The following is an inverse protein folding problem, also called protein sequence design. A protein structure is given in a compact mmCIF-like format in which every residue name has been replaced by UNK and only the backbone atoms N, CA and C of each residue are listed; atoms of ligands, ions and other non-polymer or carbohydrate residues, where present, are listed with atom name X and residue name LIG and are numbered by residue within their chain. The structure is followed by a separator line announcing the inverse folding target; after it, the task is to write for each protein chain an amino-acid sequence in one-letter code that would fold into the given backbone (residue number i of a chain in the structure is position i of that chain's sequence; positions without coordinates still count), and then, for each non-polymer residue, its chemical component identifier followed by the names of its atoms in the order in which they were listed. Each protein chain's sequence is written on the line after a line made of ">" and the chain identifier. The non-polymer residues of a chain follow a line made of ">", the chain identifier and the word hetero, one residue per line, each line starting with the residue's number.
data_IF_974986149044
#
_entry.id   IF_974986149044
#
_cell.length_a   1.000
_cell.length_b   1.000
_cell.length_c   1.000
_cell.angle_alpha   90.00
_cell.angle_beta   90.00
_cell.angle_gamma   90.00
#
_symmetry.space_group_name_H-M   'P 1'
#
loop_
_entity.id
_entity.type
_entity.pdbx_description
1 polymer ?
#
# COMPACT_ATOMS: atom_id res chain seq x y z
N UNK A 1 -16.46 -42.21 38.89
CA UNK A 1 -17.49 -40.91 38.54
C UNK A 1 -16.25 -39.76 37.52
N UNK A 2 -15.87 -38.35 39.11
CA UNK A 2 -14.73 -37.56 38.61
C UNK A 2 -13.99 -37.70 37.30
N UNK A 3 -12.95 -38.81 38.06
CA UNK A 3 -11.82 -39.25 36.88
C UNK A 3 -12.53 -39.50 35.56
N UNK A 4 -13.20 -40.36 35.17
CA UNK A 4 -13.90 -40.51 33.66
C UNK A 4 -14.37 -39.31 33.64
N UNK A 5 -14.93 -38.42 34.03
CA UNK A 5 -14.97 -37.15 33.68
C UNK A 5 -14.08 -36.42 32.76
N UNK A 6 -12.86 -36.25 33.83
CA UNK A 6 -11.44 -35.59 33.29
C UNK A 6 -11.07 -35.97 32.40
N UNK A 7 -11.06 -37.45 32.05
CA UNK A 7 -10.22 -38.01 31.25
C UNK A 7 -10.83 -37.68 29.59
N UNK A 8 -12.18 -37.98 29.84
CA UNK A 8 -13.20 -37.38 28.59
C UNK A 8 -13.07 -36.26 28.17
N UNK A 9 -12.69 -35.33 29.36
CA UNK A 9 -12.77 -33.75 28.71
C UNK A 9 -11.30 -33.61 28.31
N UNK A 10 -10.32 -34.71 29.14
CA UNK A 10 -8.83 -34.06 28.06
C UNK A 10 -9.26 -34.78 26.37
N UNK A 11 -9.42 -36.33 26.39
CA UNK A 11 -9.08 -36.48 25.40
C UNK A 11 -10.41 -35.62 24.43
N UNK A 12 -11.36 -34.66 24.95
CA UNK A 12 -12.41 -33.70 23.82
C UNK A 12 -11.29 -32.69 23.89
N UNK A 13 -10.67 -31.98 24.33
CA UNK A 13 -10.14 -31.13 24.12
C UNK A 13 -8.33 -31.38 23.52
N UNK A 14 -8.26 -32.95 23.58
CA UNK A 14 -6.85 -32.90 22.69
C UNK A 14 -7.54 -33.34 21.03
N UNK A 15 -8.54 -33.78 20.87
CA UNK A 15 -9.26 -33.78 19.70
C UNK A 15 -9.26 -32.80 18.93
N UNK A 16 -9.77 -31.47 19.67
CA UNK A 16 -9.90 -30.11 19.38
C UNK A 16 -8.79 -29.38 18.94
N UNK A 17 -7.75 -29.65 19.78
CA UNK A 17 -6.43 -29.16 19.32
C UNK A 17 -5.75 -29.69 18.33
N UNK A 18 -5.76 -31.30 17.89
CA UNK A 18 -5.49 -31.99 16.76
C UNK A 18 -6.29 -31.77 15.25
N UNK A 19 -7.26 -31.40 15.97
CA UNK A 19 -8.29 -30.83 14.07
C UNK A 19 -7.81 -29.19 14.17
N UNK A 20 -7.70 -28.47 15.07
CA UNK A 20 -7.43 -27.45 14.55
C UNK A 20 -5.86 -27.61 14.17
N UNK A 21 -4.49 -27.71 14.68
CA UNK A 21 -3.63 -27.60 14.04
C UNK A 21 -3.47 -28.67 12.58
N UNK A 22 -4.40 -29.43 12.56
CA UNK A 22 -4.57 -29.53 11.07
C UNK A 22 -5.23 -28.86 10.02
N UNK A 23 -6.48 -28.10 10.49
CA UNK A 23 -7.00 -27.31 9.87
C UNK A 23 -5.59 -26.20 9.43
N UNK A 24 -5.13 -25.74 9.98
CA UNK A 24 -4.07 -24.62 9.84
C UNK A 24 -3.48 -25.16 9.11
N UNK A 25 -2.91 -26.68 9.10
CA UNK A 25 -1.97 -26.78 8.10
C UNK A 25 -2.33 -27.12 6.31
N UNK A 26 -3.80 -27.26 6.80
CA UNK A 26 -4.43 -27.84 5.15
C UNK A 26 -4.84 -26.27 4.42
N UNK A 27 -4.85 -25.25 5.27
CA UNK A 27 -4.89 -24.15 4.94
C UNK A 27 -3.72 -23.48 4.41
N UNK A 28 -2.89 -23.69 5.03
CA UNK A 28 -1.21 -23.03 4.95
C UNK A 28 -1.20 -23.68 3.24
N UNK A 29 -1.22 -25.12 3.61
CA UNK A 29 -0.85 -25.73 2.16
C UNK A 29 -1.73 -25.09 0.84
N UNK A 30 -3.00 -24.66 1.30
CA UNK A 30 -4.14 -24.22 0.17
C UNK A 30 -3.62 -23.02 -0.21
N UNK A 31 -2.92 -21.99 0.50
CA UNK A 31 -2.76 -20.79 0.42
C UNK A 31 -1.49 -20.82 -0.45
N UNK A 32 -0.79 -21.87 -0.33
CA UNK A 32 0.76 -21.53 -1.50
C UNK A 32 0.39 -22.47 -2.40
N UNK A 33 -0.20 -23.42 -2.76
CA UNK A 33 -1.09 -23.78 -3.88
C UNK A 33 -1.65 -22.47 -4.56
N UNK A 34 -2.50 -21.69 -4.22
CA UNK A 34 -2.56 -20.69 -4.82
C UNK A 34 -1.92 -19.50 -5.09
N UNK A 35 -1.30 -19.14 -4.03
CA UNK A 35 0.03 -18.40 -4.60
C UNK A 35 1.61 -18.24 -5.14
N UNK A 36 1.67 -20.04 -5.43
CA UNK A 36 2.21 -20.61 -7.12
C UNK A 36 1.46 -20.27 -8.06
N UNK A 37 0.18 -20.97 -7.97
CA UNK A 37 -0.61 -21.06 -9.50
C UNK A 37 -0.76 -19.27 -9.59
N UNK A 38 -0.74 -18.04 -8.50
CA UNK A 38 -1.11 -16.77 -9.16
C UNK A 38 0.83 -16.07 -9.43
N UNK A 39 1.21 -16.77 -9.31
CA UNK A 39 2.64 -16.11 -9.82
C UNK A 39 3.13 -16.85 -11.27
N UNK A 40 3.30 -17.95 -11.05
CA UNK A 40 3.23 -18.76 -12.33
C UNK A 40 2.35 -17.97 -13.21
N UNK A 41 1.29 -17.22 -13.20
CA UNK A 41 0.81 -16.30 -14.43
C UNK A 41 1.31 -15.24 -14.31
N UNK A 42 2.01 -14.68 -15.55
CA UNK A 42 1.94 -13.95 -15.99
C UNK A 42 1.27 -12.44 -16.31
N UNK A 43 1.08 -11.56 -15.49
CA UNK A 43 0.10 -10.45 -15.16
C UNK A 43 0.80 -8.96 -14.70
N UNK A 44 2.06 -9.14 -15.82
CA UNK A 44 2.34 -7.80 -16.21
C UNK A 44 1.46 -7.19 -17.19
N UNK A 45 1.66 -5.63 -17.54
CA UNK A 45 1.02 -4.78 -18.49
C UNK A 45 0.35 -5.11 -19.66
N UNK A 46 1.86 -5.98 -20.48
CA UNK A 46 1.42 -6.88 -21.98
C UNK A 46 0.26 -7.72 -21.70
N UNK A 47 -0.09 -8.79 -20.46
CA UNK A 47 -0.18 -10.50 -20.79
C UNK A 47 -1.72 -9.70 -19.81
N UNK A 48 -1.97 -8.66 -19.09
CA UNK A 48 -3.55 -8.19 -18.12
C UNK A 48 -3.64 -9.44 -17.12
N UNK A 49 -4.80 -9.22 -16.31
CA UNK A 49 -4.76 -9.48 -15.18
C UNK A 49 -6.22 -11.01 -15.34
N UNK A 50 -6.67 -10.73 -16.07
CA UNK A 50 -7.69 -11.40 -16.48
C UNK A 50 -7.54 -13.15 -16.55
N UNK A 51 -6.62 -13.59 -16.52
CA UNK A 51 -5.98 -15.06 -16.57
C UNK A 51 -6.43 -15.68 -15.24
N UNK A 52 -5.81 -14.53 -14.44
CA UNK A 52 -5.17 -14.75 -12.45
C UNK A 52 -6.66 -14.53 -12.24
N UNK A 53 -7.92 -13.75 -12.61
CA UNK A 53 -9.39 -13.52 -12.04
C UNK A 53 -9.99 -14.77 -12.41
N UNK A 54 -9.57 -15.31 -13.70
CA UNK A 54 -10.61 -16.53 -14.14
C UNK A 54 -10.01 -17.63 -13.05
N UNK A 55 -8.49 -17.79 -12.73
CA UNK A 55 -8.40 -18.47 -12.05
C UNK A 55 -8.90 -18.72 -10.49
N UNK A 56 -9.13 -17.94 -10.20
CA UNK A 56 -9.23 -17.69 -8.83
C UNK A 56 -10.94 -17.96 -8.30
N UNK A 57 -11.31 -17.08 -9.73
CA UNK A 57 -13.43 -17.60 -9.66
C UNK A 57 -12.98 -19.34 -9.70
N UNK A 58 -12.64 -19.84 -10.01
CA UNK A 58 -12.66 -21.29 -10.56
C UNK A 58 -12.49 -22.46 -9.87
N UNK A 59 -11.29 -21.25 -8.46
CA UNK A 59 -10.83 -22.36 -7.27
C UNK A 59 -12.39 -21.58 -5.92
N UNK A 60 -12.62 -20.90 -6.37
CA UNK A 60 -14.33 -20.68 -5.67
C UNK A 60 -15.32 -21.61 -5.96
N UNK A 61 -15.10 -21.29 -7.45
CA UNK A 61 -16.29 -22.23 -7.72
C UNK A 61 -16.51 -23.66 -7.13
N UNK A 62 -15.21 -24.47 -7.21
CA UNK A 62 -14.52 -25.77 -6.82
C UNK A 62 -14.69 -26.05 -5.16
N UNK A 63 -14.76 -25.16 -4.80
CA UNK A 63 -15.10 -24.81 -2.97
C UNK A 63 -16.33 -24.40 -3.00
N UNK A 64 -17.63 -25.03 -3.68
CA UNK A 64 -18.55 -25.23 -3.45
C UNK A 64 -19.17 -23.49 -3.36
N UNK A 65 -18.71 -22.23 -4.21
CA UNK A 65 -19.08 -21.10 -3.79
C UNK A 65 -20.36 -20.94 -5.16
N UNK A 66 -22.11 -20.21 -5.01
CA UNK A 66 -22.56 -20.49 -6.26
C UNK A 66 -21.66 -19.36 -7.25
N UNK A 67 -22.09 -19.16 -8.52
CA UNK A 67 -22.01 -18.63 -9.90
C UNK A 67 -22.58 -17.57 -9.53
N UNK A 68 -23.56 -17.39 -8.62
CA UNK A 68 -24.45 -15.71 -8.76
C UNK A 68 -23.37 -14.66 -7.61
N UNK A 69 -22.85 -15.76 -6.80
CA UNK A 69 -21.56 -14.65 -5.93
C UNK A 69 -20.24 -14.30 -6.26
N UNK A 70 -20.22 -15.06 -7.86
CA UNK A 70 -18.78 -14.92 -8.57
C UNK A 70 -18.96 -14.14 -9.33
N UNK A 71 -18.15 -13.22 -9.99
CA UNK A 71 -17.90 -12.38 -11.40
C UNK A 71 -16.46 -12.12 -11.68
N UNK A 72 -16.21 -12.55 -12.90
CA UNK A 72 -15.24 -11.48 -13.83
C UNK A 72 -15.85 -10.25 -14.62
N UNK A 73 -15.26 -9.47 -14.44
CA UNK A 73 -15.50 -8.32 -14.78
C UNK A 73 -14.43 -7.30 -15.10
N UNK A 74 -14.71 -6.70 -15.88
CA UNK A 74 -13.33 -5.58 -16.30
C UNK A 74 -13.81 -4.18 -17.40
N UNK A 75 -12.61 -3.57 -17.07
CA UNK A 75 -12.69 -2.55 -18.49
C UNK A 75 -12.73 -2.90 -20.04
N UNK A 76 -11.97 -4.15 -19.70
CA UNK A 76 -11.42 -4.73 -21.58
C UNK A 76 -11.27 -6.05 -21.17
N UNK A 77 -10.78 -6.96 -22.00
CA UNK A 77 -10.74 -8.44 -21.82
C UNK A 77 -9.58 -8.88 -21.48
N UNK A 78 -8.90 -7.54 -21.50
CA UNK A 78 -7.37 -7.93 -20.40
C UNK A 78 -7.46 -7.97 -19.03
N UNK A 79 -8.20 -6.68 -18.69
CA UNK A 79 -8.38 -5.82 -17.45
C UNK A 79 -9.84 -6.37 -16.64
N UNK A 80 -9.54 -7.92 -16.57
CA UNK A 80 -10.92 -8.10 -15.81
C UNK A 80 -10.23 -8.61 -13.87
N UNK A 81 -10.97 -7.93 -13.21
CA UNK A 81 -11.43 -7.93 -12.02
C UNK A 81 -11.87 -9.35 -11.55
N UNK A 82 -11.55 -10.59 -10.38
CA UNK A 82 -12.58 -11.15 -9.90
C UNK A 82 -13.44 -10.09 -8.84
N UNK A 83 -14.43 -10.67 -8.53
CA UNK A 83 -15.27 -9.64 -7.90
C UNK A 83 -16.08 -10.88 -7.29
N UNK A 84 -16.36 -11.03 -5.62
CA UNK A 84 -16.74 -12.51 -5.00
C UNK A 84 -17.22 -11.68 -3.55
N UNK A 85 -18.81 -12.24 -3.31
CA UNK A 85 -19.35 -11.84 -2.25
C UNK A 85 -19.52 -13.37 -1.11
N UNK A 86 -19.20 -13.44 -0.01
CA UNK A 86 -19.44 -14.15 0.99
C UNK A 86 -20.42 -13.96 1.78
N UNK A 87 -21.87 -14.24 1.53
CA UNK A 87 -23.15 -13.38 2.23
C UNK A 87 -23.20 -14.13 3.94
N UNK A 88 -23.59 -12.85 4.50
CA UNK A 88 -23.75 -12.99 5.99
C UNK A 88 -25.08 -12.93 6.25
N UNK A 89 -25.10 -12.74 7.70
CA UNK A 89 -26.59 -12.42 7.89
C UNK A 89 -27.03 -10.83 7.75
N UNK A 90 -26.31 -10.13 7.13
CA UNK A 90 -27.22 -8.59 6.62
C UNK A 90 -27.11 -7.82 7.96
N UNK A 91 -26.37 -8.33 9.51
CA UNK A 91 -26.16 -7.47 10.45
C UNK A 91 -25.70 -6.21 10.76
N UNK A 92 -24.83 -6.33 9.62
CA UNK A 92 -23.76 -4.65 9.65
C UNK A 92 -23.78 -4.89 7.83
N UNK A 93 -23.27 -3.33 7.36
CA UNK A 93 -22.90 -3.24 6.22
C UNK A 93 -21.57 -3.82 5.86
N UNK A 94 -21.50 -4.16 4.28
CA UNK A 94 -20.33 -5.27 3.78
C UNK A 94 -18.86 -4.68 4.52
N UNK A 95 -17.92 -5.67 4.60
CA UNK A 95 -16.57 -5.07 4.38
C UNK A 95 -16.24 -5.37 3.07
N UNK A 96 -15.14 -4.64 2.54
CA UNK A 96 -14.63 -4.44 1.06
C UNK A 96 -13.33 -5.16 1.68
N UNK A 97 -12.57 -5.84 0.67
CA UNK A 97 -11.15 -6.50 0.74
C UNK A 97 -11.00 -6.48 -0.92
N UNK A 98 -10.08 -5.57 -0.98
CA UNK A 98 -9.00 -5.00 -2.37
C UNK A 98 -7.89 -5.75 -2.67
N UNK A 99 -6.95 -6.06 -3.76
CA UNK A 99 -6.19 -6.45 -3.64
C UNK A 99 -5.35 -6.69 -5.47
N UNK A 100 -4.42 -6.23 -5.90
CA UNK A 100 -4.27 -6.04 -7.28
C UNK A 100 -3.82 -7.39 -7.40
N UNK A 101 -3.94 -8.12 -8.60
CA UNK A 101 -3.49 -9.10 -9.56
C UNK A 101 -2.67 -8.97 -10.32
N UNK A 102 -2.20 -7.74 -10.70
CA UNK A 102 -1.31 -7.39 -11.78
C UNK A 102 -0.10 -6.87 -11.26
N UNK A 103 1.48 -7.06 -11.99
CA UNK A 103 2.76 -6.70 -11.65
C UNK A 103 3.22 -6.00 -12.51
N UNK A 104 4.09 -5.04 -11.79
CA UNK A 104 5.37 -4.59 -12.66
C UNK A 104 6.47 -5.68 -13.78
N UNK A 105 6.66 -5.54 -14.63
CA UNK A 105 7.40 -6.04 -15.48
C UNK A 105 8.94 -6.39 -14.82
N UNK A 106 9.26 -7.49 -14.79
CA UNK A 106 10.65 -8.38 -14.98
C UNK A 106 10.84 -9.25 -15.71
N UNK A 107 11.99 -8.33 -15.97
CA UNK A 107 12.84 -9.04 -17.28
C UNK A 107 13.80 -10.06 -16.20
N UNK A 108 13.06 -11.49 -17.37
CA UNK A 108 14.56 -12.34 -17.15
C UNK A 108 15.86 -12.65 -17.14
N UNK A 109 16.59 -11.70 -17.99
CA UNK A 109 17.86 -11.41 -18.05
C UNK A 109 18.18 -10.49 -16.58
N UNK A 110 17.50 -9.85 -15.81
CA UNK A 110 17.96 -9.19 -14.95
C UNK A 110 17.69 -9.54 -13.39
N UNK A 111 17.11 -10.89 -13.35
CA UNK A 111 16.77 -11.90 -12.27
C UNK A 111 17.80 -13.06 -12.49
N UNK A 112 17.58 -13.49 -10.68
CA UNK A 112 18.69 -14.84 -10.53
C UNK A 112 17.91 -16.09 -11.06
N UNK A 113 16.59 -15.89 -11.08
CA UNK A 113 15.68 -16.98 -10.94
C UNK A 113 14.45 -16.57 -12.24
N UNK A 114 14.09 -16.95 -12.62
CA UNK A 114 12.53 -17.07 -13.46
C UNK A 114 11.96 -16.20 -12.82
N UNK A 115 11.06 -15.08 -13.08
CA UNK A 115 10.81 -14.24 -11.61
C UNK A 115 9.05 -14.83 -12.03
N UNK A 116 8.46 -15.60 -12.84
CA UNK A 116 7.66 -16.34 -13.59
C UNK A 116 7.40 -18.04 -13.01
N UNK A 117 8.17 -18.18 -12.46
CA UNK A 117 8.21 -19.54 -11.90
C UNK A 117 8.30 -19.87 -10.57
N UNK A 118 7.69 -20.08 -9.54
CA UNK A 118 7.37 -20.03 -8.03
C UNK A 118 8.73 -20.94 -7.25
N UNK A 119 9.33 -20.82 -7.12
CA UNK A 119 10.92 -21.27 -6.40
C UNK A 119 10.60 -21.45 -4.49
N UNK A 120 10.63 -22.27 -4.27
CA UNK A 120 10.89 -22.38 -2.42
C UNK A 120 12.52 -22.85 -2.60
N UNK A 121 13.36 -21.85 -1.82
CA UNK A 121 14.60 -21.66 -1.31
C UNK A 121 15.27 -20.95 -0.59
N UNK A 122 15.77 -21.58 0.20
CA UNK A 122 16.85 -20.84 1.59
C UNK A 122 16.01 -20.26 2.40
N UNK A 123 14.47 -20.74 2.54
CA UNK A 123 13.69 -20.48 3.68
C UNK A 123 12.47 -19.40 3.15
N UNK A 124 12.75 -18.93 1.57
CA UNK A 124 12.06 -18.09 1.00
C UNK A 124 10.98 -18.59 0.14
N UNK A 125 10.29 -18.21 -0.93
CA UNK A 125 9.16 -17.93 -1.82
C UNK A 125 9.74 -16.91 -2.63
N UNK A 126 10.28 -17.17 -3.91
CA UNK A 126 10.86 -16.34 -4.90
C UNK A 126 9.85 -16.25 -6.19
N UNK A 127 9.20 -15.03 -6.44
CA UNK A 127 8.63 -14.45 -7.83
C UNK A 127 8.49 -13.48 -7.95
N UNK A 128 7.87 -12.58 -9.41
CA UNK A 128 7.46 -11.66 -9.46
C UNK A 128 5.85 -11.67 -8.77
N UNK A 129 5.62 -10.63 -7.57
CA UNK A 129 4.50 -11.04 -7.12
C UNK A 129 4.36 -11.36 -5.58
N UNK A 130 5.62 -11.61 -4.83
CA UNK A 130 5.88 -12.64 -3.67
C UNK A 130 5.48 -11.63 -2.80
N UNK A 131 5.68 -10.35 -2.94
CA UNK A 131 5.66 -9.47 -2.03
C UNK A 131 4.65 -8.23 -2.27
N UNK A 132 3.97 -7.89 -4.02
CA UNK A 132 3.15 -6.78 -3.99
C UNK A 132 2.60 -7.92 -5.75
N UNK A 133 1.43 -8.05 -5.22
CA UNK A 133 0.63 -8.36 -4.17
C UNK A 133 0.13 -9.60 -3.81
N UNK A 134 0.57 -10.79 -4.88
CA UNK A 134 -0.12 -12.12 -4.89
C UNK A 134 0.14 -12.81 -3.63
N UNK A 135 0.77 -12.37 -2.48
CA UNK A 135 0.47 -13.13 -1.75
C UNK A 135 -0.63 -13.12 -0.54
N UNK A 136 -0.95 -11.77 -0.56
CA UNK A 136 -2.02 -11.38 -0.16
C UNK A 136 -3.69 -11.41 -0.81
N UNK A 137 -3.04 -11.54 -1.95
CA UNK A 137 -4.36 -12.23 -3.21
C UNK A 137 -4.88 -14.00 -2.79
N UNK A 138 -3.39 -14.46 -2.57
CA UNK A 138 -3.57 -15.93 -2.39
C UNK A 138 -4.31 -16.17 -0.85
N UNK A 139 -3.66 -15.62 0.21
CA UNK A 139 -4.29 -15.36 1.22
C UNK A 139 -5.89 -14.84 1.81
N UNK A 140 -6.52 -14.14 0.52
CA UNK A 140 -7.45 -13.95 0.65
C UNK A 140 -8.61 -15.17 0.15
N UNK A 141 -8.10 -15.49 -0.67
CA UNK A 141 -9.07 -16.32 -1.35
C UNK A 141 -9.05 -18.37 -0.49
N UNK A 142 -7.59 -18.24 -0.03
CA UNK A 142 -7.87 -19.62 1.16
C UNK A 142 -8.65 -18.93 2.00
N UNK A 143 -8.65 -18.11 2.59
CA UNK A 143 -9.15 -17.64 3.61
C UNK A 143 -10.62 -17.90 3.65
N UNK A 144 -11.08 -17.62 2.98
CA UNK A 144 -12.31 -17.36 2.32
C UNK A 144 -13.21 -19.11 2.22
N UNK A 145 -12.08 -19.67 1.50
CA UNK A 145 -12.54 -21.04 1.58
C UNK A 145 -12.40 -22.05 2.66
N UNK A 146 -11.87 -21.67 3.55
CA UNK A 146 -11.33 -21.94 5.30
C UNK A 146 -12.93 -21.40 5.79
N UNK A 147 -12.93 -20.48 5.74
CA UNK A 147 -13.98 -20.04 6.49
C UNK A 147 -15.63 -20.89 6.08
N UNK A 148 -15.73 -21.14 4.90
CA UNK A 148 -16.55 -21.49 4.02
C UNK A 148 -16.49 -23.48 4.68
N UNK A 149 -15.62 -24.05 4.67
CA UNK A 149 -15.26 -25.10 4.81
C UNK A 149 -15.66 -25.38 6.35
N UNK A 150 -15.40 -24.35 7.48
CA UNK A 150 -15.72 -24.74 8.62
C UNK A 150 -16.98 -24.02 9.09
N UNK A 151 -17.97 -23.65 8.32
CA UNK A 151 -19.48 -23.59 7.99
C UNK A 151 -19.78 -22.14 9.01
N UNK A 152 -18.47 -21.36 8.57
CA UNK A 152 -18.47 -19.68 9.47
C UNK A 152 -19.71 -19.03 8.47
N UNK A 153 -20.63 -18.43 9.39
CA UNK A 153 -21.67 -17.56 9.01
C UNK A 153 -21.39 -16.09 9.35
N UNK A 154 -20.95 -15.06 8.58
CA UNK A 154 -20.63 -13.81 8.86
C UNK A 154 -21.77 -12.90 9.69
N UNK A 155 -21.95 -11.99 9.96
CA UNK A 155 -22.68 -10.90 10.74
C UNK A 155 -22.69 -10.12 9.37
N UNK A 156 -21.72 -9.80 8.59
CA UNK A 156 -22.02 -9.33 7.55
C UNK A 156 -21.47 -9.93 6.41
N UNK A 157 -21.52 -9.24 5.18
CA UNK A 157 -20.65 -9.91 3.72
C UNK A 157 -19.80 -9.65 3.98
N UNK A 158 -18.83 -10.57 3.36
CA UNK A 158 -17.38 -10.24 2.66
C UNK A 158 -17.28 -10.22 1.44
N UNK A 159 -17.11 -8.68 1.30
CA UNK A 159 -16.61 -8.57 -0.44
C UNK A 159 -15.21 -8.96 -1.33
N UNK A 160 -14.65 -9.47 -1.98
CA UNK A 160 -13.42 -9.50 -2.68
C UNK A 160 -13.16 -8.95 -3.54
N UNK A 161 -12.42 -7.82 -3.91
CA UNK A 161 -12.62 -7.47 -5.17
C UNK A 161 -10.32 -8.15 -5.46
N UNK A 162 -10.37 -8.68 -6.39
CA UNK A 162 -9.16 -8.53 -6.69
C UNK A 162 -9.14 -7.98 -7.76
N UNK A 163 -8.09 -7.12 -8.27
CA UNK A 163 -7.99 -5.81 -9.30
C UNK A 163 -7.34 -5.77 -10.37
N UNK A 164 -7.53 -5.63 -11.20
CA UNK A 164 -6.57 -4.95 -12.23
C UNK A 164 -6.19 -3.77 -12.50
N UNK A 165 -4.47 -3.60 -13.13
CA UNK A 165 -3.88 -2.51 -13.49
C UNK A 165 -3.70 -1.24 -12.37
N UNK A 166 -3.53 -2.07 -11.19
CA UNK A 166 -2.86 -0.98 -9.94
C UNK A 166 -1.51 -0.38 -10.81
N UNK A 167 -0.85 -0.85 -10.84
CA UNK A 167 0.77 -0.57 -11.36
C UNK A 167 0.66 0.29 -12.40
N UNK A 168 -0.08 0.20 -13.33
CA UNK A 168 -0.03 1.33 -14.96
C UNK A 168 -1.33 2.08 -14.99
N UNK A 169 -2.43 1.91 -14.54
CA UNK A 169 -3.49 2.69 -13.73
C UNK A 169 -4.21 2.77 -14.91
N UNK A 170 -3.98 2.42 -16.44
CA UNK A 170 -4.79 2.97 -17.88
C UNK A 170 -6.00 2.23 -17.43
N UNK A 171 -6.71 0.85 -17.37
CA UNK A 171 -7.42 0.48 -17.10
C UNK A 171 -7.49 -0.16 -15.74
N UNK A 172 -7.08 0.77 -14.67
CA UNK A 172 -7.46 0.60 -13.35
C UNK A 172 -8.58 -0.21 -12.82
N UNK A 173 -9.12 -1.33 -12.39
CA UNK A 173 -9.87 -1.90 -11.41
C UNK A 173 -10.83 -1.02 -10.68
N UNK A 174 -10.22 -0.73 -9.86
CA UNK A 174 -11.06 -0.51 -8.52
C UNK A 174 -11.87 0.94 -8.99
N UNK A 175 -10.87 1.80 -9.94
CA UNK A 175 -11.39 3.17 -10.47
C UNK A 175 -12.85 2.65 -11.69
N UNK A 176 -12.39 1.61 -11.79
CA UNK A 176 -13.80 1.18 -13.36
C UNK A 176 -14.41 0.30 -12.17
N UNK A 177 -14.30 0.26 -10.97
CA UNK A 177 -15.30 -0.40 -10.12
C UNK A 177 -16.77 0.46 -9.80
N UNK A 178 -15.80 1.73 -9.28
CA UNK A 178 -15.77 2.48 -8.46
C UNK A 178 -17.03 3.25 -9.11
N UNK A 179 -16.70 3.61 -10.51
CA UNK A 179 -17.29 4.23 -11.30
C UNK A 179 -18.65 3.77 -12.20
N UNK A 180 -18.66 2.01 -12.54
CA UNK A 180 -19.41 1.65 -13.48
C UNK A 180 -20.48 0.64 -12.39
N UNK A 181 -19.86 0.03 -11.29
CA UNK A 181 -20.72 -1.09 -10.59
C UNK A 181 -20.28 -0.59 -8.76
N UNK A 182 -20.56 0.67 -8.58
CA UNK A 182 -20.63 1.32 -7.22
C UNK A 182 -21.48 0.34 -6.13
N UNK A 183 -22.35 -0.05 -6.77
CA UNK A 183 -23.05 -0.91 -5.74
C UNK A 183 -22.83 -2.59 -5.49
N UNK A 184 -21.63 -3.15 -6.54
CA UNK A 184 -21.22 -4.23 -6.01
C UNK A 184 -19.90 -3.96 -4.79
N UNK A 185 -19.68 -2.67 -4.67
CA UNK A 185 -18.30 -2.83 -4.07
C UNK A 185 -19.04 -2.02 -2.87
N UNK A 186 -20.02 -1.57 -2.78
CA UNK A 186 -20.22 -0.95 -1.16
C UNK A 186 -20.39 -1.52 -0.27
N UNK A 187 -19.67 -0.47 0.85
CA UNK A 187 -19.47 -1.32 1.82
C UNK A 187 -19.04 -0.32 3.37
N UNK A 188 -19.15 -0.84 4.37
CA UNK A 188 -18.90 0.66 5.33
C UNK A 188 -17.39 0.50 5.93
N UNK A 189 -16.35 -0.11 5.48
CA UNK A 189 -15.03 0.49 4.94
C UNK A 189 -14.62 -0.52 3.87
N UNK A 190 -12.94 -0.31 3.99
CA UNK A 190 -12.11 -1.48 2.77
C UNK A 190 -10.88 -1.86 3.81
N UNK A 191 -10.07 -3.20 3.59
CA UNK A 191 -9.21 -3.47 3.55
C UNK A 191 -8.50 -3.64 2.44
N UNK A 192 -7.21 -2.84 2.58
CA UNK A 192 -6.42 -2.94 1.44
C UNK A 192 -5.11 -3.60 1.76
N UNK A 193 -4.74 -5.17 1.35
CA UNK A 193 -3.35 -5.39 2.14
C UNK A 193 -2.37 -4.85 1.61
N UNK A 194 -2.21 -4.27 0.17
CA UNK A 194 -1.09 -3.75 -0.53
C UNK A 194 -0.71 -2.14 0.08
N UNK A 195 -1.62 -2.13 1.12
CA UNK A 195 -1.30 -0.75 1.98
C UNK A 195 -0.77 -1.26 3.41
N UNK A 196 -0.54 -2.28 3.44
CA UNK A 196 -0.47 -2.98 4.84
C UNK A 196 0.57 -3.24 4.97
N UNK A 197 1.60 -3.90 6.05
CA UNK A 197 2.42 -4.90 6.26
C UNK A 197 3.10 -5.01 7.24
N UNK A 198 3.73 -5.26 7.80
CA UNK A 198 4.79 -5.48 9.30
C UNK A 198 6.21 -5.67 8.33
N UNK A 199 6.96 -4.54 9.29
CA UNK A 199 8.25 -4.49 9.22
C UNK A 199 9.04 -5.65 10.63
N UNK A 200 10.26 -6.11 10.02
CA UNK A 200 11.23 -6.90 10.42
C UNK A 200 12.22 -6.40 10.77
N UNK A 201 13.58 -6.60 12.09
CA UNK A 201 14.74 -5.96 12.26
C UNK A 201 15.29 -7.46 12.54
N UNK A 202 16.39 -7.89 12.34
CA UNK A 202 17.04 -9.14 12.51
C UNK A 202 16.58 -10.40 13.11
N UNK A 203 15.78 -9.92 12.19
CA UNK A 203 14.22 -11.45 12.10
C UNK A 203 13.84 -11.78 12.84
N UNK A 204 13.29 -10.44 14.01
CA UNK A 204 12.24 -10.05 14.41
C UNK A 204 11.37 -9.29 14.06
N UNK A 205 9.86 -9.69 14.17
CA UNK A 205 8.82 -8.59 14.17
C UNK A 205 8.67 -7.43 14.83
N UNK A 206 8.79 -5.82 13.97
CA UNK A 206 8.65 -4.87 15.20
C UNK A 206 8.04 -4.12 14.97
N UNK A 207 7.17 -3.84 14.05
CA UNK A 207 5.90 -3.00 13.86
C UNK A 207 5.23 -3.33 12.42
N UNK A 208 3.51 -3.31 13.03
CA UNK A 208 2.83 -3.93 12.17
C UNK A 208 1.73 -2.51 12.05
N UNK A 209 2.00 -2.31 10.36
CA UNK A 209 1.00 -0.65 10.15
C UNK A 209 -0.17 -1.09 10.16
N UNK A 210 -0.88 0.19 10.63
CA UNK A 210 -2.27 0.50 9.79
C UNK A 210 -2.30 1.34 8.81
N UNK A 211 -2.38 1.50 7.48
CA UNK A 211 -2.43 2.58 6.99
C UNK A 211 -3.67 3.11 6.57
N UNK A 212 -3.54 4.41 6.98
CA UNK A 212 -5.18 5.02 7.29
C UNK A 212 -5.19 6.44 6.22
N UNK A 213 -3.86 6.68 5.32
CA UNK A 213 -4.06 7.57 4.36
C UNK A 213 -2.50 7.32 3.40
N UNK A 214 -2.72 7.88 2.70
CA UNK A 214 -1.27 7.99 1.46
C UNK A 214 -0.88 9.60 1.26
N UNK A 215 -0.20 9.74 0.76
CA UNK A 215 0.45 11.05 -0.34
C UNK A 215 -0.24 11.51 -1.14
N UNK A 216 -0.32 12.65 -1.78
CA UNK A 216 -1.10 13.18 -2.95
C UNK A 216 -0.10 13.13 -3.90
N UNK A 217 0.20 11.89 -4.86
CA UNK A 217 0.92 12.38 -5.93
C UNK A 217 0.59 13.59 -6.82
N UNK A 218 1.38 14.48 -7.35
CA UNK A 218 1.48 16.13 -8.22
C UNK A 218 2.03 16.12 -8.91
N UNK A 219 2.35 16.52 -10.52
CA UNK A 219 3.29 17.29 -11.26
C UNK A 219 3.44 18.79 -11.19
N UNK A 220 4.84 19.78 -11.71
CA UNK A 220 4.14 20.64 -11.98
C UNK A 220 5.26 20.96 -12.79
N UNK A 221 5.23 21.32 -14.10
CA UNK A 221 6.00 21.68 -14.62
C UNK A 221 6.63 23.05 -14.93
N UNK A 222 8.21 23.26 -14.55
CA UNK A 222 8.60 24.82 -14.59
C UNK A 222 8.84 25.32 -15.95
N UNK A 223 8.67 26.22 -16.57
CA UNK A 223 9.19 26.56 -17.97
C UNK A 223 9.87 28.33 -17.55
N UNK A 224 11.07 28.25 -18.35
CA UNK A 224 11.60 29.64 -18.84
C UNK A 224 11.75 29.97 -20.35
N UNK A 225 11.46 30.60 -21.23
CA UNK A 225 11.51 31.47 -21.94
C UNK A 225 12.47 32.65 -22.70
N UNK A 226 13.53 32.74 -23.30
CA UNK A 226 14.32 33.81 -23.92
C UNK A 226 14.99 33.78 -25.36
N UNK A 227 14.69 35.15 -25.45
CA UNK A 227 14.88 35.19 -26.96
C UNK A 227 16.15 34.36 -27.84
N UNK A 228 17.14 33.67 -27.26
CA UNK A 228 18.13 33.01 -27.83
C UNK A 228 19.05 34.09 -28.41
N UNK A 229 19.65 33.45 -28.97
CA UNK A 229 20.81 34.03 -29.89
C UNK A 229 22.12 33.41 -29.98
N UNK A 230 23.24 34.20 -31.15
CA UNK A 230 24.35 33.27 -31.12
C UNK A 230 25.83 32.94 -29.20
N UNK A 231 25.99 31.74 -29.52
CA UNK A 231 27.00 32.06 -27.63
C UNK A 231 27.98 32.90 -27.97
N UNK A 232 28.58 33.08 -28.97
CA UNK A 232 29.63 33.99 -29.29
C UNK A 232 29.27 35.18 -28.35
N UNK A 233 28.25 35.91 -28.54
CA UNK A 233 27.45 36.92 -28.01
C UNK A 233 26.83 36.60 -26.41
N UNK A 234 27.41 36.18 -25.74
CA UNK A 234 26.61 35.83 -24.24
C UNK A 234 26.22 36.77 -23.86
N UNK A 235 24.93 36.88 -23.25
CA UNK A 235 24.07 37.95 -22.50
C UNK A 235 23.73 36.98 -21.28
N UNK A 236 23.66 37.63 -19.80
CA UNK A 236 23.19 37.48 -18.61
C UNK A 236 21.97 36.61 -18.44
N UNK A 237 20.82 37.51 -19.49
CA UNK A 237 19.69 36.88 -19.19
C UNK A 237 19.41 35.99 -19.89
N UNK A 238 19.43 34.13 -19.46
CA UNK A 238 19.28 33.00 -19.80
C UNK A 238 18.34 32.33 -19.22
N UNK A 239 17.46 31.50 -20.40
CA UNK A 239 16.50 30.44 -19.89
C UNK A 239 17.29 29.03 -18.45
N UNK A 240 18.50 28.42 -19.09
CA UNK A 240 19.05 27.90 -18.45
C UNK A 240 19.44 28.24 -16.36
N UNK A 241 20.16 29.38 -16.92
CA UNK A 241 20.50 29.82 -15.49
C UNK A 241 19.42 30.61 -14.61
N UNK A 242 18.39 30.76 -15.59
CA UNK A 242 17.03 31.82 -14.65
C UNK A 242 16.32 30.41 -14.09
N UNK A 243 16.45 29.26 -14.34
CA UNK A 243 15.70 28.12 -14.00
C UNK A 243 16.39 27.60 -13.47
N UNK A 244 17.68 27.15 -13.04
CA UNK A 244 18.95 26.48 -12.31
C UNK A 244 18.55 27.65 -11.11
N UNK A 245 18.89 28.92 -10.87
CA UNK A 245 18.44 29.73 -9.85
C UNK A 245 17.00 29.20 -8.80
N UNK A 246 16.23 28.98 -9.48
CA UNK A 246 14.93 28.55 -9.72
C UNK A 246 14.86 27.50 -8.58
N UNK A 247 15.56 26.29 -9.51
CA UNK A 247 15.53 24.81 -8.70
C UNK A 247 16.57 24.97 -7.56
N UNK A 248 18.19 26.21 -7.36
CA UNK A 248 18.34 26.26 -6.26
C UNK A 248 17.70 26.58 -5.16
N UNK A 249 16.81 27.36 -5.12
CA UNK A 249 16.00 27.92 -3.97
C UNK A 249 15.06 26.74 -3.92
N UNK A 250 14.57 26.61 -4.46
CA UNK A 250 13.55 25.15 -4.31
C UNK A 250 14.26 23.49 -3.46
N UNK A 251 15.73 23.53 -4.00
CA UNK A 251 16.31 22.60 -3.02
C UNK A 251 16.64 22.55 -1.91
N UNK A 252 16.84 24.58 -1.38
CA UNK A 252 16.58 24.69 0.37
C UNK A 252 15.38 24.80 0.54
N UNK A 253 14.56 24.68 -0.02
CA UNK A 253 13.31 24.96 0.93
C UNK A 253 12.26 23.77 1.64
N UNK A 254 12.21 23.80 2.67
CA UNK A 254 11.62 23.06 3.47
C UNK A 254 9.73 23.50 3.88
N UNK A 255 8.93 22.63 3.02
CA UNK A 255 7.34 22.91 3.62
C UNK A 255 7.35 23.09 5.06
N UNK A 256 6.50 23.54 5.73
CA UNK A 256 6.24 23.31 7.17
C UNK A 256 6.03 22.32 7.81
N UNK A 257 6.53 22.22 8.73
CA UNK A 257 5.99 20.54 9.34
C UNK A 257 4.30 20.51 10.12
N UNK A 258 3.95 19.57 9.23
CA UNK A 258 2.16 19.69 9.41
C UNK A 258 1.59 18.05 9.96
N UNK A 259 1.20 17.81 10.97
CA UNK A 259 0.81 16.08 11.35
C UNK A 259 -0.38 16.79 11.45
N UNK A 260 -1.22 15.49 10.81
CA UNK A 260 -2.37 14.98 10.85
C UNK A 260 -2.48 14.30 11.93
N UNK A 261 -3.53 13.50 12.18
CA UNK A 261 -4.35 12.74 12.80
C UNK A 261 -3.24 11.42 12.83
N UNK A 262 -3.22 10.72 11.74
CA UNK A 262 -2.42 9.54 11.31
C UNK A 262 -0.89 9.75 11.80
N UNK A 263 -0.37 10.89 11.22
CA UNK A 263 1.45 11.43 11.56
C UNK A 263 1.46 11.58 12.45
N UNK A 264 0.81 12.22 13.26
CA UNK A 264 1.00 12.68 15.23
C UNK A 264 0.98 10.99 15.56
N UNK A 265 -0.06 10.57 15.71
CA UNK A 265 -0.24 9.10 16.21
C UNK A 265 0.97 8.36 16.17
N UNK A 266 1.58 8.35 14.68
CA UNK A 266 2.72 7.38 14.61
C UNK A 266 3.74 7.87 15.16
N UNK A 267 4.28 9.62 15.26
CA UNK A 267 5.39 9.77 16.15
C UNK A 267 5.40 9.29 17.42
N UNK A 268 4.05 9.16 17.83
CA UNK A 268 4.00 9.33 19.53
C UNK A 268 3.89 7.38 19.58
N UNK A 269 3.76 6.79 18.88
CA UNK A 269 3.91 5.78 19.52
C UNK A 269 5.43 5.18 18.58
N UNK A 270 6.00 5.47 17.87
CA UNK A 270 7.77 5.33 17.58
C UNK A 270 8.21 6.21 18.98
N UNK A 271 8.31 7.30 19.75
CA UNK A 271 8.65 8.24 20.62
C UNK A 271 9.01 6.78 21.57
N UNK A 272 7.51 6.16 21.81
CA UNK A 272 8.40 5.67 22.95
C UNK A 272 8.77 4.27 23.13
N UNK A 273 9.60 3.96 22.13
CA UNK A 273 10.30 2.44 21.93
C UNK A 273 11.86 3.54 21.25
N UNK A 274 12.12 5.30 20.96
CA UNK A 274 12.96 5.68 20.52
C UNK A 274 13.50 6.08 22.46
N UNK A 275 15.08 6.47 21.99
CA UNK A 275 15.64 7.47 22.49
C UNK A 275 16.79 8.29 22.57
N UNK A 276 17.26 9.46 23.51
CA UNK A 276 18.59 10.36 23.30
C UNK A 276 17.66 11.79 22.58
N UNK A 277 18.28 11.60 21.38
CA UNK A 277 18.01 12.90 20.75
C UNK A 277 16.89 12.61 19.99
N UNK A 278 17.22 11.27 18.86
CA UNK A 278 15.58 11.38 18.49
C UNK A 278 14.47 11.54 18.77
N UNK A 279 14.26 10.53 20.14
CA UNK A 279 13.39 10.99 21.46
C UNK A 279 13.14 12.15 21.07
N UNK A 280 13.71 13.27 21.72
CA UNK A 280 13.76 14.48 21.81
C UNK A 280 13.03 15.72 20.92
N UNK A 281 13.86 15.19 19.74
CA UNK A 281 13.37 15.71 18.41
C UNK A 281 12.09 15.39 17.71
N UNK A 282 11.40 14.31 18.09
CA UNK A 282 10.25 13.79 18.13
C UNK A 282 8.94 14.25 19.17
N UNK A 283 9.19 14.19 19.82
CA UNK A 283 8.97 15.18 21.17
C UNK A 283 8.44 16.63 20.92
N UNK A 284 9.40 17.17 20.48
CA UNK A 284 9.65 18.45 19.97
C UNK A 284 8.63 19.12 18.50
N UNK A 285 8.40 17.81 17.55
CA UNK A 285 7.82 18.26 16.89
C UNK A 285 6.48 18.11 16.93
N UNK A 286 5.81 17.16 18.10
CA UNK A 286 4.69 16.93 18.51
C UNK A 286 3.59 17.98 19.14
N UNK A 287 4.55 19.36 19.27
CA UNK A 287 3.97 19.95 20.20
C UNK A 287 3.43 21.37 19.10
N UNK A 288 2.48 21.77 20.02
CA UNK A 288 1.20 22.47 18.51
C UNK A 288 2.38 23.84 17.88
N UNK A 289 3.39 24.39 18.21
CA UNK A 289 4.06 24.97 17.46
C UNK A 289 5.23 23.67 17.15
N UNK A 290 5.51 23.19 16.48
CA UNK A 290 7.10 22.42 15.73
C UNK A 290 7.84 23.25 15.79
N UNK A 291 9.12 21.61 16.19
CA UNK A 291 10.20 22.62 16.35
C UNK A 291 10.88 22.29 14.90
N UNK A 292 11.68 23.65 14.18
CA UNK A 292 11.99 23.45 12.57
C UNK A 292 13.48 22.93 12.65
N UNK A 293 14.12 23.36 14.00
CA UNK A 293 15.61 22.37 13.64
C UNK A 293 15.53 21.09 14.43
N UNK A 294 14.86 20.53 14.95
CA UNK A 294 14.20 19.32 15.44
C UNK A 294 14.02 18.39 14.41
N UNK A 295 12.88 19.01 13.79
CA UNK A 295 12.20 18.50 12.46
C UNK A 295 13.83 18.56 11.35
N UNK A 296 14.58 19.10 11.01
CA UNK A 296 15.81 19.22 10.29
C UNK A 296 16.64 17.79 10.53
N UNK A 297 16.64 17.47 11.94
CA UNK A 297 17.74 16.48 12.37
C UNK A 297 16.98 15.25 12.37
N UNK A 298 15.96 15.13 12.43
CA UNK A 298 14.62 14.02 11.91
C UNK A 298 14.86 13.73 10.45
N UNK A 299 15.02 14.39 9.44
CA UNK A 299 14.93 14.53 8.06
C UNK A 299 16.51 14.07 7.91
N UNK A 300 17.57 14.31 8.47
CA UNK A 300 18.87 13.97 8.08
C UNK A 300 18.90 12.49 8.68
N UNK A 301 18.47 11.97 9.60
CA UNK A 301 18.38 10.57 10.01
C UNK A 301 17.14 9.52 9.37
N UNK A 302 15.98 10.18 8.54
CA UNK A 302 15.22 9.44 8.08
C UNK A 302 14.57 10.56 6.71
N UNK A 303 14.68 9.87 5.42
CA UNK A 303 13.92 10.03 4.07
C UNK A 303 12.56 10.00 4.74
N UNK A 304 12.08 8.94 5.35
CA UNK A 304 11.53 8.55 6.01
C UNK A 304 10.02 9.24 6.55
N UNK A 305 10.89 9.93 7.52
CA UNK A 305 10.44 10.52 8.89
C UNK A 305 9.85 12.17 8.32
N UNK A 306 11.42 12.98 7.11
CA UNK A 306 10.80 13.87 6.69
C UNK A 306 9.47 13.64 5.86
N UNK A 307 9.27 13.08 4.84
CA UNK A 307 7.79 12.59 4.17
C UNK A 307 6.76 12.53 5.24
N UNK A 308 6.71 11.77 6.54
CA UNK A 308 5.98 11.76 7.67
C UNK A 308 5.19 12.96 7.69
N UNK A 309 6.30 14.20 8.09
CA UNK A 309 5.89 15.20 8.83
C UNK A 309 5.62 16.12 7.73
N UNK A 310 5.76 16.61 6.39
CA UNK A 310 5.28 17.42 5.52
C UNK A 310 5.42 16.97 3.77
N UNK A 311 4.58 17.65 3.26
CA UNK A 311 5.07 18.14 1.96
C UNK A 311 5.83 17.84 1.50
N UNK A 312 6.59 17.22 0.59
CA UNK A 312 7.49 17.24 -0.34
C UNK A 312 7.64 17.82 -1.81
N UNK A 313 8.44 18.03 -2.41
CA UNK A 313 8.95 18.35 -3.99
C UNK A 313 10.07 18.45 -4.26
N UNK A 314 10.31 17.59 -5.36
CA UNK A 314 11.44 17.43 -5.76
C UNK A 314 11.89 17.49 -7.54
N UNK A 315 12.60 17.89 -8.17
CA UNK A 315 12.82 17.95 -9.36
C UNK A 315 12.98 16.62 -10.00
N UNK A 316 12.57 16.54 -10.70
CA UNK A 316 12.64 14.76 -11.46
C UNK A 316 13.38 14.59 -12.79
N UNK A 317 12.87 15.78 -13.46
CA UNK A 317 13.53 15.56 -15.05
C UNK A 317 14.07 16.91 -15.38
N UNK A 318 14.67 17.30 -16.48
CA UNK A 318 15.42 18.42 -17.02
C UNK A 318 15.61 18.51 -17.97
N UNK A 319 15.18 19.65 -19.07
CA UNK A 319 16.11 19.96 -20.46
C UNK A 319 15.85 20.79 -21.04
N UNK A 320 16.73 21.00 -21.66
CA UNK A 320 17.35 22.55 -22.23
C UNK A 320 17.96 22.82 -23.08
N UNK A 321 18.21 23.86 -24.21
CA UNK A 321 18.72 23.95 -25.16
C UNK A 321 18.75 23.02 -26.17
N UNK A 322 18.90 23.39 -27.66
CA UNK A 322 19.05 22.83 -28.45
C UNK A 322 20.18 22.58 -29.04
N UNK A 323 21.03 23.59 -29.15
CA UNK A 323 22.74 23.48 -29.97
C UNK A 323 23.98 24.06 -28.94
N UNK A 324 25.24 23.64 -29.48
CA UNK A 324 26.15 23.90 -28.04
C UNK A 324 26.08 25.47 -28.60
N UNK A 325 25.97 26.07 -30.06
CA UNK A 325 26.65 27.24 -30.16
C UNK A 325 25.07 28.15 -29.60
N UNK A 326 24.31 27.73 -29.74
CA UNK A 326 23.08 28.99 -29.66
C UNK A 326 22.46 29.28 -27.51
N UNK A 327 22.41 30.39 -27.39
CA UNK A 327 21.52 30.64 -26.54
C UNK A 327 20.67 29.76 -26.29
N UNK A 328 19.92 29.31 -25.12
CA UNK A 328 18.81 28.51 -25.10
C UNK A 328 17.78 29.27 -25.03
N UNK A 329 16.43 28.94 -25.96
CA UNK A 329 15.11 29.72 -25.88
C UNK A 329 14.52 29.24 -25.17
N UNK A 330 14.73 28.06 -24.43
CA UNK A 330 13.68 27.12 -23.71
C UNK A 330 14.59 26.19 -22.18
N UNK A 331 14.11 26.55 -21.30
CA UNK A 331 14.39 25.28 -20.21
C UNK A 331 12.89 25.19 -19.49
N UNK A 332 13.24 23.69 -19.19
CA UNK A 332 11.82 23.20 -18.23
C UNK A 332 12.53 21.95 -17.63
N UNK A 333 11.85 21.54 -16.26
CA UNK A 333 11.70 20.75 -15.51
C UNK A 333 10.26 20.45 -14.93
N UNK A 334 10.40 19.25 -14.48
CA UNK A 334 8.98 18.37 -14.15
C UNK A 334 9.72 18.73 -12.30
N UNK A 335 9.17 19.16 -11.41
CA UNK A 335 8.75 19.15 -10.31
C UNK A 335 7.97 17.80 -9.58
N UNK A 336 8.32 16.65 -9.35
CA UNK A 336 7.39 16.50 -8.47
C UNK A 336 7.28 16.33 -7.13
N UNK A 337 5.55 16.60 -6.49
CA UNK A 337 5.23 16.94 -5.35
C UNK A 337 4.59 15.53 -4.38
N UNK A 338 5.05 15.07 -3.25
CA UNK A 338 4.28 14.36 -2.56
C UNK A 338 3.47 15.21 -1.19
N UNK A 339 2.10 15.54 -1.83
CA UNK A 339 1.69 16.17 -0.72
C UNK A 339 0.86 15.64 0.52
N UNK A 340 0.49 16.26 1.68
CA UNK A 340 0.03 15.60 2.41
C UNK A 340 -1.73 15.48 2.16
N UNK A 341 -2.45 14.74 2.65
CA UNK A 341 -3.56 14.42 1.83
C UNK A 341 -4.65 15.33 2.30
N UNK A 342 -4.88 16.21 3.39
CA UNK A 342 -4.96 17.44 3.37
C UNK A 342 -4.46 19.17 3.10
N UNK A 343 -3.42 18.54 2.34
CA UNK A 343 -2.92 20.25 1.49
C UNK A 343 -3.17 20.52 0.04
N UNK A 344 -3.69 21.79 0.13
CA UNK A 344 -4.40 22.18 -1.30
C UNK A 344 -3.47 22.22 -2.31
N UNK A 345 -3.52 21.68 -3.69
CA UNK A 345 -2.77 21.51 -5.00
C UNK A 345 -2.34 23.16 -4.92
N UNK A 346 -3.30 24.69 -4.81
CA UNK A 346 -3.16 25.66 -6.14
C UNK A 346 -2.16 26.11 -4.38
N UNK A 347 -2.29 25.66 -3.42
CA UNK A 347 -1.57 26.69 -2.33
C UNK A 347 0.15 25.73 -2.24
N UNK A 348 -0.02 24.37 -3.00
CA UNK A 348 1.66 24.38 -3.37
C UNK A 348 1.98 24.62 -4.33
N UNK A 349 1.15 24.96 -5.11
CA UNK A 349 1.73 25.69 -6.45
C UNK A 349 1.85 27.04 -6.13
N UNK A 350 1.35 27.99 -5.13
CA UNK A 350 1.76 29.14 -4.90
C UNK A 350 2.67 28.97 -4.27
N UNK A 351 2.99 28.40 -3.12
CA UNK A 351 4.47 28.40 -2.63
C UNK A 351 5.60 27.85 -3.44
N UNK A 352 5.25 27.03 -4.49
CA UNK A 352 6.63 27.01 -5.43
C UNK A 352 6.26 28.07 -6.03
N UNK A 353 5.75 28.86 -6.40
CA UNK A 353 5.91 30.24 -7.11
C UNK A 353 6.38 30.92 -6.26
N UNK A 354 6.67 31.33 -5.38
CA UNK A 354 7.02 32.05 -4.57
C UNK A 354 8.44 31.52 -3.87
N UNK A 355 8.77 30.68 -3.65
CA UNK A 355 10.24 29.58 -3.30
C UNK A 355 10.70 29.87 -4.97
N UNK A 356 10.49 29.92 -5.78
CA UNK A 356 11.31 30.39 -7.46
C UNK A 356 11.28 31.79 -7.54
N UNK A 357 10.70 32.29 -7.10
CA UNK A 357 10.96 34.05 -6.75
C UNK A 357 11.48 34.53 -7.73
N UNK A 358 10.45 34.53 -9.12
CA UNK A 358 11.15 35.07 -10.87
C UNK A 358 9.64 34.66 -11.54
N UNK A 359 9.31 35.73 -11.61
CA UNK A 359 7.40 35.70 -12.75
C UNK A 359 8.02 34.87 -13.77
N UNK A 360 9.59 35.05 -14.09
CA UNK A 360 9.49 34.78 -15.97
C UNK A 360 9.55 32.80 -15.80
N UNK A 361 9.34 32.49 -14.43
CA UNK A 361 9.27 30.81 -14.45
C UNK A 361 7.69 30.58 -14.09
N UNK A 362 7.50 29.77 -15.70
CA UNK A 362 6.04 29.71 -15.40
C UNK A 362 5.50 28.30 -14.81
N UNK A 363 5.17 28.10 -13.82
CA UNK A 363 4.54 27.23 -12.98
C UNK A 363 3.47 26.29 -13.32
N UNK A 364 3.27 25.61 -13.93
CA UNK A 364 1.81 24.96 -14.96
C UNK A 364 1.68 23.45 -14.11
N UNK A 365 0.49 23.14 -13.78
CA UNK A 365 -0.26 21.95 -13.17
C UNK A 365 0.48 20.80 -14.22
N UNK A 366 0.90 19.94 -14.45
CA UNK A 366 0.54 18.48 -15.39
C UNK A 366 -0.11 17.20 -15.26
N UNK A 367 -0.44 17.30 -13.98
CA UNK A 367 -0.95 16.07 -13.56
C UNK A 367 -1.82 16.58 -12.04
N UNK A 368 -2.99 16.74 -12.28
CA UNK A 368 -3.92 17.05 -11.38
C UNK A 368 -4.19 16.34 -9.53
N UNK A 369 -3.32 15.27 -9.52
CA UNK A 369 -3.40 14.55 -8.67
C UNK A 369 -4.80 13.69 -8.12
N UNK A 370 -5.10 12.46 -7.39
CA UNK A 370 -6.17 12.40 -6.65
C UNK A 370 -5.80 12.88 -5.42
N UNK A 371 -7.11 13.88 -4.90
CA UNK A 371 -7.85 14.15 -3.29
C UNK A 371 -8.34 12.95 -2.60
N UNK A 372 -7.52 12.39 -2.48
CA UNK A 372 -8.46 11.62 -1.08
C UNK A 372 -8.55 11.74 0.46
N UNK A 373 -10.12 11.38 0.78
CA UNK A 373 -9.30 12.08 2.58
C UNK A 373 -8.76 10.96 3.47
N UNK A 374 -8.46 11.53 4.71
CA UNK A 374 -7.87 10.22 5.45
C UNK A 374 -8.95 9.08 6.03
N UNK A 375 -8.68 8.44 6.35
CA UNK A 375 -9.82 7.47 6.74
C UNK A 375 -9.80 7.35 8.64
N UNK A 376 -10.64 7.68 9.12
CA UNK A 376 -10.60 8.18 10.81
C UNK A 376 -9.93 7.19 11.69
N UNK A 377 -9.26 6.79 11.87
CA UNK A 377 -8.91 5.87 13.36
C UNK A 377 -10.35 5.02 13.95
N UNK A 378 -10.36 3.99 13.43
CA UNK A 378 -11.76 3.05 14.03
C UNK A 378 -11.26 2.04 15.16
N UNK A 379 -11.49 1.85 16.05
CA UNK A 379 -11.32 0.86 17.33
C UNK A 379 -11.88 -0.39 17.06
N UNK A 380 -13.13 -0.28 15.90
CA UNK A 380 -13.60 -1.71 16.02
C UNK A 380 -12.55 -2.50 14.58
N UNK A 381 -11.81 -1.47 14.08
CA UNK A 381 -10.66 -2.26 13.40
C UNK A 381 -9.04 -2.65 13.53
N UNK A 382 -8.86 -1.17 14.52
CA UNK A 382 -7.47 -1.41 15.15
C UNK A 382 -7.50 -1.84 16.53
N UNK A 383 -8.43 -2.18 17.20
CA UNK A 383 -8.71 -3.20 18.23
C UNK A 383 -8.44 -4.70 17.93
N UNK A 384 -9.02 -5.46 16.97
CA UNK A 384 -8.52 -6.62 16.14
C UNK A 384 -7.23 -6.65 15.90
N UNK A 385 -6.65 -6.03 15.27
CA UNK A 385 -5.20 -5.70 14.84
C UNK A 385 -4.28 -5.69 16.00
N UNK A 386 -4.63 -5.38 16.84
CA UNK A 386 -3.87 -5.07 18.10
C UNK A 386 -3.86 -6.56 19.24
N UNK A 387 -4.99 -7.08 19.16
CA UNK A 387 -5.01 -8.24 20.07
C UNK A 387 -4.19 -9.28 19.14
N UNK A 388 -4.36 -9.47 17.59
CA UNK A 388 -4.22 -10.45 16.97
C UNK A 388 -2.84 -10.44 16.94
N UNK A 389 -2.19 -9.50 16.43
CA UNK A 389 -0.49 -8.85 16.72
C UNK A 389 0.44 -9.27 18.29
N UNK A 390 -0.51 -8.61 19.08
CA UNK A 390 0.53 -9.32 20.41
C UNK A 390 0.15 -10.39 21.02
N UNK A 391 -0.94 -11.35 20.24
CA UNK A 391 -1.08 -12.68 20.45
C UNK A 391 0.31 -13.88 19.62
N UNK A 392 0.26 -13.05 18.49
CA UNK A 392 1.24 -13.77 17.19
C UNK A 392 2.59 -13.24 17.16
N UNK A 393 3.00 -12.15 17.18
CA UNK A 393 4.06 -11.28 17.39
C UNK A 393 4.24 -10.64 18.75
N UNK A 394 4.80 -11.13 20.10
CA UNK A 394 4.53 -10.54 21.02
C UNK A 394 5.92 -9.51 21.18
N UNK A 395 5.61 -8.39 21.56
CA UNK A 395 6.56 -7.25 21.48
C UNK A 395 6.60 -6.35 20.14
N UNK A 396 6.05 -6.44 18.49
CA UNK A 396 5.91 -5.97 17.77
C UNK A 396 4.77 -4.52 18.14
N UNK A 397 5.05 -3.07 17.78
CA UNK A 397 4.04 -2.21 17.65
C UNK A 397 2.97 -1.89 16.68
N UNK A 398 1.79 -2.17 16.41
CA UNK A 398 0.60 -1.65 16.04
C UNK A 398 0.76 -0.07 16.09
N UNK A 399 0.95 0.40 14.59
CA UNK A 399 0.82 2.12 14.49
C UNK A 399 0.12 2.58 13.00
N UNK A 400 -0.12 3.61 13.14
CA UNK A 400 -1.13 4.09 12.13
C UNK A 400 -0.22 4.53 11.31
N UNK A 401 -0.18 4.71 9.94
CA UNK A 401 0.84 4.86 9.10
C UNK A 401 0.16 6.06 7.36
N UNK A 402 0.92 6.28 7.36
CA UNK A 402 0.48 6.95 5.92
C UNK A 402 1.68 6.34 5.32
N UNK A 403 1.07 6.14 3.96
CA UNK A 403 2.09 5.91 2.68
C UNK A 403 2.77 6.80 2.01
N UNK A 404 3.75 7.00 1.56
CA UNK A 404 4.71 8.38 1.12
C UNK A 404 4.01 7.76 -0.32
N UNK A 405 4.08 6.62 -0.79
CA UNK A 405 3.19 6.27 -2.06
C UNK A 405 1.87 6.54 -2.42
N UNK A 406 1.22 5.80 -3.42
CA UNK A 406 -0.14 5.82 -3.88
C UNK A 406 -1.18 4.43 -4.22
N UNK A 407 -1.75 4.17 -3.37
CA UNK A 407 -2.55 2.48 -3.54
C UNK A 407 -3.85 3.03 -4.42
N UNK A 408 -4.89 1.67 -4.49
CA UNK A 408 -6.13 1.67 -5.34
C UNK A 408 -7.23 2.03 -3.91
N UNK A 409 -6.52 2.44 -2.77
CA UNK A 409 -7.28 2.95 -1.99
C UNK A 409 -7.85 4.71 -1.84
N UNK A 410 -7.21 5.24 -3.06
CA UNK A 410 -7.46 6.89 -2.97
C UNK A 410 -8.77 6.46 -3.79
N UNK A 411 -9.10 5.78 -4.84
CA UNK A 411 -10.20 5.55 -5.42
C UNK A 411 -11.94 5.65 -4.53
N UNK A 412 -11.14 4.21 -3.50
CA UNK A 412 -12.38 4.81 -2.64
C UNK A 412 -12.72 5.61 -1.36
N UNK A 413 -11.62 5.78 -1.18
CA UNK A 413 -11.85 7.22 0.02
C UNK A 413 -12.62 8.39 -0.64
N UNK A 414 -11.92 8.74 -1.86
CA UNK A 414 -12.53 9.55 -2.44
C UNK A 414 -14.38 9.71 -2.85
N UNK A 415 -15.11 8.28 -3.09
CA UNK A 415 -16.14 7.73 -2.77
C UNK A 415 -16.79 7.74 -1.60
N UNK A 416 -15.99 8.27 -0.28
CA UNK A 416 -16.64 8.07 0.71
C UNK A 416 -16.74 7.06 1.81
N UNK A 417 -15.47 5.44 1.25
CA UNK A 417 -15.44 4.36 1.64
C UNK A 417 -14.08 4.75 2.21
N UNK A 418 -13.75 4.54 3.90
CA UNK A 418 -12.44 4.68 3.93
C UNK A 418 -12.02 3.28 3.94
N UNK A 419 -10.57 2.87 3.74
CA UNK A 419 -9.86 2.48 3.34
C UNK A 419 -8.60 1.96 4.42
N UNK A 420 -8.64 1.04 4.80
CA UNK A 420 -7.27 0.75 6.06
C UNK A 420 -6.47 -0.20 4.92
N UNK A 421 -5.13 0.07 5.20
CA UNK A 421 -4.06 -0.66 4.35
C UNK A 421 -3.58 -1.60 6.04
N UNK A 422 -3.63 -2.65 6.15
CA UNK A 422 -3.64 -3.91 7.12
C UNK A 422 -3.11 -5.53 6.09
N UNK A 423 -2.37 -5.73 6.02
CA UNK A 423 -1.64 -7.05 5.67
C UNK A 423 -1.08 -7.61 7.19
N UNK A 424 -0.66 -9.14 7.22
CA UNK A 424 -0.06 -9.72 8.48
C UNK A 424 1.54 -10.19 7.65
N UNK A 425 1.74 -9.91 6.16
CA UNK A 425 2.89 -9.94 5.89
C UNK A 425 3.81 -9.03 6.39
N UNK A 426 5.55 -9.57 6.92
CA UNK A 426 6.27 -9.18 7.45
C UNK A 426 7.31 -9.23 6.28
N UNK A 427 7.80 -8.01 6.33
CA UNK A 427 9.20 -7.85 5.29
C UNK A 427 10.35 -7.33 6.41
N UNK A 428 11.86 -7.58 5.86
CA UNK A 428 12.98 -6.96 6.48
C UNK A 428 12.97 -5.96 6.00
N UNK A 429 13.21 -4.81 6.22
CA UNK A 429 13.94 -3.49 6.25
C UNK A 429 14.73 -3.04 5.91
N UNK A 430 15.64 -4.19 5.69
CA UNK A 430 17.28 -3.90 5.31
C UNK A 430 16.96 -4.32 3.35
N UNK A 431 16.40 -5.42 3.21
CA UNK A 431 15.83 -5.98 2.37
C UNK A 431 14.97 -6.24 1.56
N UNK A 432 14.35 -5.12 1.10
CA UNK A 432 12.83 -4.29 0.70
C UNK A 432 13.05 -4.78 -0.97
N UNK A 433 12.56 -5.77 -1.69
CA UNK A 433 12.57 -6.20 -3.30
C UNK A 433 11.56 -5.85 -4.20
N UNK A 434 10.36 -5.59 -3.29
CA UNK A 434 9.14 -4.92 -4.34
C UNK A 434 9.67 -4.08 -5.24
N UNK A 435 9.11 -4.05 -6.62
CA UNK A 435 9.38 -3.69 -7.86
C UNK A 435 10.96 -4.21 -8.52
N UNK A 436 12.07 -4.73 -7.46
CA UNK A 436 13.36 -5.23 -7.57
C UNK A 436 13.55 -6.81 -8.03
N UNK A 437 14.61 -6.90 -8.69
CA UNK A 437 14.76 -8.18 -8.75
C UNK A 437 14.80 -9.04 -7.66
N UNK A 438 14.61 -10.60 -8.16
CA UNK A 438 14.30 -11.58 -7.15
C UNK A 438 13.61 -11.32 -5.92
N UNK A 439 12.53 -10.84 -6.55
CA UNK A 439 11.07 -10.56 -5.06
C UNK A 439 11.17 -11.63 -4.60
N UNK A 440 10.79 -11.43 -3.34
CA UNK A 440 11.08 -12.90 -2.44
C UNK A 440 10.34 -12.49 -1.06
N UNK A 441 8.97 -13.29 -0.48
CA UNK A 441 8.71 -13.62 1.05
C UNK A 441 9.41 -14.49 1.85
N UNK A 442 9.58 -14.52 2.80
CA UNK A 442 10.22 -15.56 3.80
C UNK A 442 8.84 -16.32 3.99
N UNK A 443 8.96 -17.65 4.06
CA UNK A 443 8.00 -19.43 3.98
C UNK A 443 7.21 -18.74 5.24
N UNK A 444 7.84 -17.97 6.33
CA UNK A 444 7.43 -18.17 7.91
C UNK A 444 6.04 -17.21 7.57
N UNK A 445 6.74 -15.62 7.04
CA UNK A 445 5.97 -14.67 7.08
C UNK A 445 4.83 -14.67 6.10
N UNK A 446 4.93 -15.32 5.26
CA UNK A 446 3.44 -15.99 4.17
C UNK A 446 2.61 -16.87 5.15
N UNK A 447 3.37 -17.74 5.94
CA UNK A 447 2.38 -18.53 6.89
C UNK A 447 1.69 -17.98 7.81
N UNK A 448 2.24 -17.09 8.42
CA UNK A 448 2.41 -15.90 10.01
C UNK A 448 0.58 -15.15 8.85
N UNK A 449 1.20 -14.47 8.03
CA UNK A 449 0.59 -13.64 7.40
C UNK A 449 -1.42 -14.09 6.80
N UNK A 450 -0.95 -15.45 6.31
CA UNK A 450 -2.09 -16.26 5.98
C UNK A 450 -3.39 -16.42 7.19
N UNK A 451 -2.50 -16.97 8.68
CA UNK A 451 -3.10 -16.58 9.73
C UNK A 451 -3.51 -15.31 10.06
N UNK A 452 -2.85 -14.84 9.98
CA UNK A 452 -3.29 -12.81 10.46
C UNK A 452 -4.92 -12.30 10.04
N UNK A 453 -4.38 -12.87 8.85
CA UNK A 453 -5.47 -12.31 7.71
C UNK A 453 -6.86 -13.41 8.16
N UNK A 454 -7.14 -14.35 8.02
CA UNK A 454 -7.78 -15.26 8.90
C UNK A 454 -8.41 -15.34 9.85
N UNK A 455 -7.43 -14.68 10.97
CA UNK A 455 -8.24 -14.34 12.83
C UNK A 455 -9.40 -12.99 12.10
N UNK A 456 -8.44 -12.08 11.12
CA UNK A 456 -8.96 -10.77 11.39
C UNK A 456 -10.24 -10.44 10.54
N UNK A 457 -10.08 -11.11 9.54
CA UNK A 457 -11.27 -11.12 8.69
C UNK A 457 -12.60 -12.02 9.74
N UNK A 458 -12.05 -13.16 10.18
CA UNK A 458 -12.87 -13.52 11.50
C UNK A 458 -13.76 -12.66 12.29
N UNK A 459 -12.70 -11.77 12.81
CA UNK A 459 -13.26 -10.73 14.02
C UNK A 459 -13.45 -9.85 13.63
N UNK A 460 -13.64 -8.85 12.34
CA UNK A 460 -14.22 -7.91 11.50
C UNK A 460 -16.07 -8.86 11.15
N UNK A 461 -16.09 -9.96 10.88
CA UNK A 461 -17.70 -10.39 10.90
C UNK A 461 -18.11 -11.20 11.64
N UNK A 462 -17.71 -11.42 13.26
CA UNK A 462 -18.10 -12.08 14.22
C UNK A 462 -18.86 -11.51 14.39
N UNK A 463 -20.36 -12.05 15.26
CA UNK A 463 -21.13 -10.30 16.27
C UNK A 463 -20.76 -10.54 17.13
N UNK A 464 -19.66 -11.05 18.22
CA UNK A 464 -18.69 -10.54 19.33
C UNK A 464 -17.61 -10.44 18.76
N UNK A 465 -17.02 -9.29 19.28
CA UNK A 465 -15.80 -8.54 19.34
C UNK A 465 -14.77 -9.91 19.98
N UNK A 466 -13.73 -9.65 19.73
CA UNK A 466 -12.27 -10.72 20.31
C UNK A 466 -12.61 -11.11 22.14
#
# INVERSE_FOLDING_TARGET
>A
MKRLLLCLLVIAVAIKVTAQVKDIADNQKLAIDIFKELIEINTTSGHGSTKAAEKMAARLRSAGFPDSDIQVIGADQMHKNLLFRFHGQGKLKPVLFICHLDVVEALPQDWSVDPFTFLEKDGYYYGRGTTDVKNDDASLIANVIRLKKEGFVPNRDLIIALTADEEMGNANGVNWLVTNHRDLIDADFCINPDGGGGDMKNGKPVTLAIQTSEKIYISFNLETKNKGGHSSLPVKDNAIYRLAAGLTRLAKYDFPVRLNETTRNFFEKISAGESGQIKSDIEAILKIAPDTAAARRLESVSAYYNAMMRTTCVATMLSAGHAENALPQRAQATINCRMLPDDNPDDVMATLKNVLSDDQIAVTRTYTGFIAPLSPLRVDISGPVIQISASMWPGATVTPTMSTGATDGKYLRRQGIPVYGISGMFGDMDDVRAHGRDERIGVKEFADGVEFMYRFMKALSSGNGL
#
